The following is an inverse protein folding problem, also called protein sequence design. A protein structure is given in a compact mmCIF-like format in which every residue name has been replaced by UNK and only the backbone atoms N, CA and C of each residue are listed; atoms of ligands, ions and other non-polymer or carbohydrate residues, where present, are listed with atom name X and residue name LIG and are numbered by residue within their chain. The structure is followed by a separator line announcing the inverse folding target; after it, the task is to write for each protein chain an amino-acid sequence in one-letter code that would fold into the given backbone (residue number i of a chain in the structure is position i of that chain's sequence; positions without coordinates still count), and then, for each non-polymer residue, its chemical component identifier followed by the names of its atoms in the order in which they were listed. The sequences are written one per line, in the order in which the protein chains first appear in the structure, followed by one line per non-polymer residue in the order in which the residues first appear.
data_IF_399896671817
#
_entry.id   IF_399896671817
#
_cell.length_a   1.000
_cell.length_b   1.000
_cell.length_c   1.000
_cell.angle_alpha   90.00
_cell.angle_beta   90.00
_cell.angle_gamma   90.00
#
_symmetry.space_group_name_H-M   'P 1'
#
loop_
_entity.id
_entity.type
_entity.pdbx_description
1 polymer ?
#
# COMPACT_ATOMS: atom_id res chain seq x y z
N UNK A 1 11.33 8.98 5.15
CA UNK A 1 11.03 9.25 3.76
C UNK A 1 10.00 8.45 2.60
N UNK A 2 10.46 7.44 2.40
CA UNK A 2 10.04 6.27 2.01
C UNK A 2 8.22 6.01 2.22
N UNK A 3 7.98 6.20 3.69
CA UNK A 3 6.45 5.75 4.43
C UNK A 3 5.43 6.84 3.83
N UNK A 4 6.10 8.08 3.85
CA UNK A 4 5.35 9.60 3.17
C UNK A 4 4.75 9.36 1.90
N UNK A 5 6.25 9.27 1.35
CA UNK A 5 5.90 9.03 -0.55
C UNK A 5 5.00 8.26 -0.57
N UNK A 6 4.95 6.72 -0.17
CA UNK A 6 3.82 5.81 -0.19
C UNK A 6 2.59 5.92 0.19
N UNK A 7 2.63 6.82 1.08
CA UNK A 7 1.17 7.38 1.56
C UNK A 7 0.80 8.56 0.58
N UNK A 8 1.62 9.29 -0.08
CA UNK A 8 1.06 10.04 -0.70
C UNK A 8 0.70 9.26 -2.66
N UNK A 9 1.47 8.77 -2.91
CA UNK A 9 1.41 7.67 -4.04
C UNK A 9 0.36 7.00 -3.76
N UNK A 10 -0.21 6.11 -2.64
CA UNK A 10 -1.54 5.33 -1.89
C UNK A 10 -2.75 5.97 -2.27
N UNK A 11 -2.90 7.59 -2.15
CA UNK A 11 -4.17 8.15 -2.13
C UNK A 11 -4.42 8.75 -3.43
N UNK A 12 -3.06 8.68 -4.40
CA UNK A 12 -3.55 9.09 -5.84
C UNK A 12 -4.33 7.83 -6.41
N UNK A 13 -3.47 6.62 -6.47
CA UNK A 13 -3.81 5.63 -6.70
C UNK A 13 -5.49 5.44 -6.38
N UNK A 14 -5.66 5.54 -5.75
CA UNK A 14 -7.42 5.29 -5.12
C UNK A 14 -8.05 6.43 -5.58
N UNK A 15 -7.39 7.43 -5.00
CA UNK A 15 -8.33 8.83 -5.90
C UNK A 15 -8.43 8.98 -7.32
N UNK A 16 -7.58 8.49 -8.12
CA UNK A 16 -7.69 8.45 -9.54
C UNK A 16 -8.19 6.89 -9.80
N UNK A 17 -8.20 6.11 -9.30
CA UNK A 17 -9.10 4.61 -9.38
C UNK A 17 -10.53 5.26 -9.28
N UNK A 18 -10.94 5.73 -8.21
CA UNK A 18 -11.94 5.96 -7.98
C UNK A 18 -12.71 7.06 -9.22
N UNK A 19 -11.96 7.76 -9.78
CA UNK A 19 -12.80 9.15 -10.62
C UNK A 19 -12.87 8.33 -11.97
N UNK A 20 -12.44 7.63 -12.37
CA UNK A 20 -11.71 6.40 -13.54
C UNK A 20 -12.97 5.61 -13.21
N UNK A 21 -13.35 4.65 -12.10
CA UNK A 21 -14.57 3.73 -11.82
C UNK A 21 -16.08 4.87 -11.88
N UNK A 22 -16.11 5.87 -11.49
CA UNK A 22 -17.33 6.66 -11.38
C UNK A 22 -17.49 7.16 -12.95
N UNK A 23 -16.15 7.64 -13.81
CA UNK A 23 -16.98 7.83 -15.63
C UNK A 23 -17.23 6.37 -15.93
N UNK A 24 -16.73 5.53 -15.62
CA UNK A 24 -16.81 4.40 -16.73
C UNK A 24 -18.07 3.43 -16.29
N UNK A 25 -18.29 3.35 -15.03
CA UNK A 25 -19.62 2.79 -14.44
C UNK A 25 -21.12 3.83 -14.55
N UNK A 26 -22.02 3.14 -15.06
CA UNK A 26 -23.39 3.45 -14.94
C UNK A 26 -24.23 4.07 -13.75
N UNK A 27 -25.16 4.79 -13.67
CA UNK A 27 -25.17 5.64 -12.38
C UNK A 27 -25.86 5.02 -11.18
N UNK A 28 -26.96 3.77 -11.64
CA UNK A 28 -27.04 3.11 -10.61
C UNK A 28 -26.18 2.21 -10.07
N UNK A 29 -25.09 1.54 -10.18
CA UNK A 29 -23.84 0.79 -9.93
C UNK A 29 -22.80 1.54 -9.81
N UNK A 30 -22.55 2.82 -9.74
CA UNK A 30 -21.12 3.85 -8.92
C UNK A 30 -20.61 3.12 -7.68
N UNK A 31 -21.58 3.22 -6.70
CA UNK A 31 -21.23 3.25 -5.58
C UNK A 31 -20.32 1.32 -5.36
N UNK A 32 -20.85 0.63 -6.49
CA UNK A 32 -20.78 -0.99 -6.16
C UNK A 32 -19.89 -1.48 -7.04
N UNK A 33 -19.42 -0.56 -7.87
CA UNK A 33 -17.98 -0.22 -8.63
C UNK A 33 -16.88 0.37 -8.10
N UNK A 34 -17.01 1.35 -6.99
CA UNK A 34 -16.16 1.77 -6.34
C UNK A 34 -15.65 0.99 -5.04
N UNK A 35 -16.62 0.31 -4.45
CA UNK A 35 -16.13 -0.72 -3.59
C UNK A 35 -15.61 -2.06 -4.05
N UNK A 36 -16.32 -2.42 -5.30
CA UNK A 36 -15.70 -3.59 -5.83
C UNK A 36 -13.39 -2.91 -6.11
N UNK A 37 -13.63 -1.92 -6.46
CA UNK A 37 -11.67 -1.47 -6.71
C UNK A 37 -11.53 -1.62 -4.96
N UNK A 38 -12.43 -1.16 -4.20
CA UNK A 38 -11.54 -1.39 -2.53
C UNK A 38 -11.11 -2.89 -2.71
N UNK A 39 -12.43 -4.07 -2.27
CA UNK A 39 -12.54 -5.28 -2.35
C UNK A 39 -10.77 -5.94 -2.73
N UNK A 40 -10.85 -5.61 -4.15
CA UNK A 40 -10.03 -6.10 -5.03
C UNK A 40 -8.16 -5.48 -4.35
N UNK A 41 -8.32 -4.14 -3.77
CA UNK A 41 -7.11 -3.92 -3.60
C UNK A 41 -6.95 -4.08 -2.14
N UNK A 42 -7.93 -3.73 -0.96
CA UNK A 42 -7.67 -4.10 0.43
C UNK A 42 -8.69 -5.44 0.73
N UNK A 43 -8.73 -6.31 0.07
CA UNK A 43 -9.33 -7.32 0.25
C UNK A 43 -8.66 -8.70 -0.02
N UNK A 44 -8.58 -9.02 -1.38
CA UNK A 44 -8.32 -9.89 -2.26
C UNK A 44 -7.04 -9.58 -2.26
N UNK A 45 -6.36 -8.57 -2.38
CA UNK A 45 -4.47 -8.05 -2.59
C UNK A 45 -4.48 -8.35 -1.57
N UNK A 46 -4.52 -7.94 -0.47
CA UNK A 46 -3.62 -7.48 0.83
C UNK A 46 -3.91 -8.93 1.82
N UNK A 47 -5.46 -9.72 1.26
CA UNK A 47 -5.26 -11.32 1.36
C UNK A 47 -4.31 -12.46 1.26
N UNK A 48 -3.87 -12.29 -0.15
CA UNK A 48 -3.03 -13.28 -1.27
C UNK A 48 -1.52 -12.64 -0.79
N UNK A 49 -1.56 -11.15 -0.47
CA UNK A 49 -0.50 -10.55 0.69
C UNK A 49 0.42 -11.40 0.94
N UNK A 50 -0.44 -10.79 2.60
CA UNK A 50 -0.37 -11.87 3.66
C UNK A 50 0.01 -13.15 2.92
N UNK A 51 -0.75 -14.09 2.56
CA UNK A 51 -0.54 -15.22 2.46
C UNK A 51 1.16 -16.00 1.86
N UNK A 52 1.37 -15.15 0.94
CA UNK A 52 2.59 -15.21 0.51
C UNK A 52 3.66 -14.86 1.58
N UNK A 53 3.40 -13.27 1.95
CA UNK A 53 4.46 -12.72 2.74
C UNK A 53 4.68 -13.88 4.17
N UNK A 54 3.38 -14.92 4.62
CA UNK A 54 3.83 -15.50 5.66
C UNK A 54 4.63 -16.69 5.10
N UNK A 55 4.45 -17.62 3.97
CA UNK A 55 5.45 -18.20 3.44
C UNK A 55 6.82 -18.06 3.54
N UNK A 56 6.77 -16.40 2.50
CA UNK A 56 8.36 -15.94 2.32
C UNK A 56 9.27 -15.33 3.30
N UNK A 57 8.58 -14.83 4.18
CA UNK A 57 9.46 -13.76 5.27
C UNK A 57 9.21 -14.21 6.91
N UNK A 58 9.18 -15.86 6.70
CA UNK A 58 9.41 -16.49 7.96
C UNK A 58 11.01 -16.18 8.85
N UNK A 59 11.62 -15.66 7.72
CA UNK A 59 13.33 -15.66 8.34
C UNK A 59 13.38 -14.36 8.94
N UNK A 60 12.64 -13.11 7.90
CA UNK A 60 12.77 -11.46 8.51
C UNK A 60 11.92 -11.71 10.10
N UNK A 61 10.96 -12.62 10.15
CA UNK A 61 10.48 -12.62 11.44
C UNK A 61 11.30 -12.67 12.95
N UNK A 62 11.76 -13.12 12.89
CA UNK A 62 12.79 -13.53 13.95
C UNK A 62 13.69 -11.69 14.39
N UNK A 63 14.10 -11.21 13.32
CA UNK A 63 14.51 -10.13 13.68
C UNK A 63 13.92 -9.13 13.99
N UNK A 64 12.13 -8.83 13.15
CA UNK A 64 11.04 -8.04 13.75
C UNK A 64 11.03 -8.13 15.05
N UNK A 65 10.81 -9.51 15.56
CA UNK A 65 10.27 -9.43 16.96
C UNK A 65 11.67 -8.92 18.35
N UNK A 66 13.06 -9.64 17.64
CA UNK A 66 14.04 -8.87 18.45
C UNK A 66 13.92 -7.56 18.48
N UNK A 67 13.95 -6.53 17.35
CA UNK A 67 13.70 -5.31 17.14
C UNK A 67 12.58 -4.70 17.98
N UNK A 68 11.32 -5.61 18.28
CA UNK A 68 9.53 -5.01 18.70
C UNK A 68 10.28 -5.26 20.26
N UNK A 69 10.82 -6.32 20.77
CA UNK A 69 11.11 -6.35 21.85
C UNK A 69 12.20 -5.40 22.76
N UNK A 70 13.14 -4.74 21.59
CA UNK A 70 14.17 -3.79 22.14
C UNK A 70 13.55 -2.49 21.86
N UNK A 71 12.33 -2.22 21.58
CA UNK A 71 11.31 -0.89 21.81
C UNK A 71 10.17 -1.38 23.09
N UNK A 72 10.82 -0.59 23.84
CA UNK A 72 10.20 -0.11 25.53
C UNK A 72 8.78 0.48 24.84
N UNK A 73 7.62 -0.18 25.05
CA UNK A 73 6.58 0.36 24.60
C UNK A 73 5.81 0.52 26.43
N UNK A 74 6.72 1.86 26.86
CA UNK A 74 6.42 2.93 27.46
C UNK A 74 4.71 3.32 27.48
N UNK A 75 3.65 2.81 28.25
CA UNK A 75 2.59 3.08 28.48
C UNK A 75 2.49 4.87 28.88
N UNK A 76 2.22 5.93 27.86
CA UNK A 76 2.15 7.35 29.07
C UNK A 76 0.62 7.56 28.56
N UNK A 77 0.37 8.78 29.51
CA UNK A 77 -1.68 8.84 29.19
C UNK A 77 -1.83 9.65 28.39
N UNK A 78 -3.10 9.86 28.17
CA UNK A 78 -3.51 10.09 26.87
C UNK A 78 -3.03 12.00 26.85
N UNK A 79 -2.75 12.68 27.17
CA UNK A 79 -2.16 14.25 26.93
C UNK A 79 -0.83 14.05 26.81
N UNK A 80 0.15 13.01 27.33
CA UNK A 80 1.79 12.81 27.51
C UNK A 80 1.68 12.67 25.75
N UNK A 81 0.98 11.41 25.44
CA UNK A 81 1.12 10.50 24.34
C UNK A 81 0.73 11.40 23.26
N UNK A 82 -0.37 12.23 23.49
CA UNK A 82 -0.65 13.48 22.55
C UNK A 82 0.12 15.05 22.16
N UNK A 83 1.01 15.08 23.49
CA UNK A 83 2.33 16.03 23.42
C UNK A 83 3.40 15.28 22.96
N UNK A 84 3.54 13.93 22.92
CA UNK A 84 4.71 13.41 22.33
C UNK A 84 4.59 13.22 21.00
N UNK A 85 3.43 12.78 20.17
CA UNK A 85 3.46 12.29 18.81
C UNK A 85 3.54 13.54 18.11
N UNK A 86 3.40 14.84 18.54
CA UNK A 86 4.27 16.28 17.77
C UNK A 86 5.64 16.60 18.11
N UNK A 87 5.95 15.86 19.41
CA UNK A 87 7.73 15.99 19.42
C UNK A 87 8.53 15.42 18.79
N UNK A 88 7.92 14.13 17.95
CA UNK A 88 8.49 13.35 17.12
C UNK A 88 10.13 12.78 17.71
N UNK A 89 10.27 12.40 18.88
CA UNK A 89 10.73 11.50 19.72
C UNK A 89 11.51 10.62 19.34
N UNK A 90 12.68 10.34 18.47
CA UNK A 90 12.94 9.16 18.01
C UNK A 90 13.77 8.15 19.33
N UNK A 91 12.88 6.94 19.76
CA UNK A 91 13.98 6.26 20.52
C UNK A 91 15.25 6.17 20.17
N UNK A 92 15.56 5.77 21.04
CA UNK A 92 17.66 6.40 20.87
C UNK A 92 17.68 4.26 20.47
N UNK A 93 17.93 3.89 19.81
CA UNK A 93 18.02 2.80 19.15
C UNK A 93 19.07 2.25 19.02
N UNK A 94 20.39 1.85 19.73
CA UNK A 94 21.78 1.30 18.79
C UNK A 94 21.88 1.10 17.91
N UNK A 95 22.97 1.49 17.24
CA UNK A 95 22.93 2.31 15.60
C UNK A 95 23.11 0.41 14.82
N UNK A 96 23.74 -0.34 15.54
CA UNK A 96 23.73 -1.88 15.01
C UNK A 96 23.00 -2.39 14.75
N UNK A 97 21.71 -2.63 15.68
CA UNK A 97 19.86 -3.09 15.40
C UNK A 97 19.69 -1.88 14.56
N UNK A 98 19.82 -0.73 14.31
CA UNK A 98 18.92 -0.16 13.01
C UNK A 98 19.50 -0.53 11.85
N UNK A 99 20.89 -0.71 12.08
CA UNK A 99 21.35 -1.26 10.07
C UNK A 99 20.84 -2.05 10.28
N UNK A 100 20.89 -3.40 11.08
CA UNK A 100 20.14 -4.75 10.67
C UNK A 100 18.97 -4.81 10.66
N UNK A 101 17.98 -3.72 10.62
CA UNK A 101 16.91 -3.80 10.65
C UNK A 101 16.41 -2.93 9.16
N UNK A 102 17.45 -1.73 9.01
CA UNK A 102 17.41 -1.20 7.56
C UNK A 102 17.41 -2.40 6.60
N UNK A 103 18.98 -3.27 6.49
CA UNK A 103 18.91 -4.54 5.77
C UNK A 103 17.79 -5.46 5.59
N UNK A 104 16.97 -5.73 6.56
CA UNK A 104 15.67 -6.73 6.42
C UNK A 104 14.65 -5.50 5.66
N UNK A 105 14.49 -4.62 6.11
CA UNK A 105 13.16 -3.27 5.61
C UNK A 105 13.26 -3.09 4.16
N UNK A 106 14.63 -3.19 3.52
CA UNK A 106 15.06 -3.05 2.27
C UNK A 106 14.36 -4.82 1.88
N UNK A 107 14.89 -5.61 2.07
CA UNK A 107 14.46 -6.98 1.63
C UNK A 107 12.96 -7.01 1.65
N UNK A 108 12.16 -6.89 2.38
CA UNK A 108 10.58 -6.58 2.66
C UNK A 108 9.79 -5.86 1.86
N UNK A 109 10.60 -4.89 1.41
CA UNK A 109 9.42 -3.80 0.47
C UNK A 109 10.19 -4.35 -1.02
N UNK A 110 11.02 -4.35 -1.32
CA UNK A 110 11.72 -5.21 -2.76
C UNK A 110 10.59 -6.74 -3.26
N UNK A 111 10.02 -7.22 -2.64
CA UNK A 111 9.30 -7.99 -2.54
C UNK A 111 7.84 -7.20 -3.25
N UNK A 112 7.50 -6.78 -2.55
CA UNK A 112 6.24 -6.10 -3.51
C UNK A 112 6.23 -5.33 -4.60
N UNK A 113 7.30 -4.75 -4.36
CA UNK A 113 7.92 -3.55 -5.84
C UNK A 113 8.03 -4.47 -7.05
N UNK A 114 8.87 -5.69 -6.79
CA UNK A 114 8.74 -6.85 -8.15
C UNK A 114 7.19 -7.48 -8.03
N UNK A 115 6.65 -7.38 -7.70
CA UNK A 115 5.45 -8.58 -8.12
C UNK A 115 4.39 -7.27 -8.44
N UNK A 116 4.60 -5.85 -8.07
CA UNK A 116 3.70 -4.93 -8.37
C UNK A 116 4.11 -4.71 -10.09
N UNK A 117 5.60 -4.88 -10.32
CA UNK A 117 6.22 -4.42 -11.48
C UNK A 117 5.87 -5.72 -12.52
N UNK A 118 5.88 -7.42 -11.60
CA UNK A 118 5.36 -8.06 -13.13
C UNK A 118 3.70 -7.82 -13.12
N UNK A 119 2.91 -7.36 -12.09
CA UNK A 119 1.55 -6.95 -12.79
C UNK A 119 1.59 -5.88 -13.54
N UNK A 120 2.02 -4.98 -13.50
CA UNK A 120 2.27 -3.88 -14.27
C UNK A 120 2.58 -4.03 -16.07
N UNK A 121 3.57 -5.17 -15.98
CA UNK A 121 3.94 -5.88 -17.13
C UNK A 121 2.88 -6.80 -17.97
N UNK A 122 2.19 -7.35 -17.09
CA UNK A 122 0.81 -7.91 -17.54
C UNK A 122 -0.32 -7.09 -18.15
N UNK A 123 -0.34 -6.10 -17.40
CA UNK A 123 -1.66 -4.92 -17.41
C UNK A 123 -1.03 -4.33 -19.28
N UNK A 124 0.35 -4.03 -19.27
CA UNK A 124 0.92 -3.34 -20.19
C UNK A 124 0.29 -4.14 -21.42
N UNK A 125 0.77 -6.08 -21.58
CA UNK A 125 0.72 -5.97 -22.53
C UNK A 125 -1.48 -6.85 -22.63
N UNK A 126 -1.82 -6.50 -21.86
CA UNK A 126 -3.14 -7.13 -22.06
C UNK A 126 -4.26 -5.95 -22.27
N UNK A 127 -4.25 -4.68 -21.36
CA UNK A 127 -5.05 -3.54 -21.52
C UNK A 127 -4.35 -2.69 -22.47
N UNK A 128 -3.89 -2.90 -24.07
CA UNK A 128 -3.23 -1.82 -24.43
C UNK A 128 -4.17 -1.48 -25.68
N UNK A 129 -5.48 -0.69 -25.23
CA UNK A 129 -6.74 -0.56 -25.60
C UNK A 129 -6.40 1.45 -26.07
N UNK A 130 -7.25 1.34 -27.44
CA UNK A 130 -6.51 2.94 -27.63
C UNK A 130 -7.66 3.76 -27.28
N UNK A 131 -7.84 4.50 -27.22
CA UNK A 131 -9.63 5.69 -26.71
C UNK A 131 -10.35 5.79 -28.52
N UNK A 132 -11.34 5.43 -28.31
CA UNK A 132 -12.43 5.88 -29.05
C UNK A 132 -12.63 7.11 -28.94
N UNK A 133 -12.61 8.13 -29.66
CA UNK A 133 -13.34 9.27 -29.57
C UNK A 133 -14.69 9.15 -29.99
N UNK A 134 -15.68 9.30 -29.14
CA UNK A 134 -17.05 9.66 -29.41
C UNK A 134 -17.56 10.68 -30.28
N UNK A 135 -17.82 9.76 -31.57
CA UNK A 135 -18.42 10.61 -32.69
C UNK A 135 -19.48 11.56 -32.23
N UNK A 136 -19.52 13.07 -32.32
CA UNK A 136 -20.65 14.17 -31.88
C UNK A 136 -21.97 14.15 -32.34
N UNK A 137 -22.06 13.29 -33.55
CA UNK A 137 -22.88 13.06 -34.53
C UNK A 137 -23.89 11.67 -34.14
N UNK A 138 -23.76 11.05 -33.36
CA UNK A 138 -23.84 9.60 -33.08
C UNK A 138 -24.21 9.47 -31.60
N UNK A 139 -25.01 9.73 -30.97
CA UNK A 139 -25.33 9.05 -29.35
C UNK A 139 -25.92 7.91 -29.01
N UNK A 140 -25.31 6.86 -29.53
CA UNK A 140 -25.88 5.58 -29.24
C UNK A 140 -24.40 4.71 -28.53
N UNK A 141 -24.19 4.83 -27.29
CA UNK A 141 -24.30 3.50 -26.72
C UNK A 141 -23.79 3.62 -25.12
#
# INVERSE_FOLDING_TARGET
AGVILHGVCYDFFFVTGFMYTDNKAPKEVRGQAQALLVFFTQGLGMFFGYWIAEIKFEALRQQSDALSAAIETTTFGFWESFGKMFLAQKPEVDASITQAAMEGWKTFWMFPCFMAFAIALVFAITFWDKYKEEDPNNPAQ
#
